data_IF_824369982107
#
_entry.id   IF_824369982107
#
_cell.length_a   1.000
_cell.length_b   1.000
_cell.length_c   1.000
_cell.angle_alpha   90.00
_cell.angle_beta   90.00
_cell.angle_gamma   90.00
#
_symmetry.space_group_name_H-M   'P 1'
#
loop_
_entity.id
_entity.type
_entity.pdbx_description
1 polymer ?
#
# COMPACT_ATOMS: atom_id res chain seq x y z
N UNK A 1 -35.69 -32.07 -55.48
CA UNK A 1 -36.98 -31.49 -54.50
C UNK A 1 -37.28 -33.12 -54.18
N UNK A 2 -37.33 -33.78 -53.37
CA UNK A 2 -36.61 -33.69 -51.66
C UNK A 2 -38.18 -33.41 -51.67
N UNK A 3 -38.35 -33.31 -50.02
CA UNK A 3 -38.76 -34.44 -49.41
C UNK A 3 -39.79 -33.96 -48.42
N UNK A 4 -40.76 -35.50 -48.25
CA UNK A 4 -41.97 -35.46 -47.69
C UNK A 4 -41.48 -35.89 -45.75
N UNK A 5 -41.86 -34.85 -45.13
CA UNK A 5 -42.22 -35.23 -43.32
C UNK A 5 -43.28 -35.82 -42.98
N UNK A 6 -43.41 -37.18 -43.30
CA UNK A 6 -44.60 -37.52 -42.03
C UNK A 6 -44.47 -38.35 -40.75
N UNK A 7 -45.25 -37.63 -39.42
CA UNK A 7 -44.98 -37.67 -38.44
C UNK A 7 -45.15 -39.27 -37.93
N UNK A 8 -44.23 -39.73 -37.07
CA UNK A 8 -44.00 -40.66 -36.77
C UNK A 8 -44.74 -40.52 -35.15
N UNK A 9 -45.41 -41.96 -34.56
CA UNK A 9 -45.93 -41.46 -32.99
C UNK A 9 -44.93 -41.81 -32.29
N UNK A 10 -45.08 -42.10 -30.91
CA UNK A 10 -43.88 -42.18 -30.21
C UNK A 10 -44.16 -43.70 -28.92
N UNK A 11 -42.68 -43.96 -28.78
CA UNK A 11 -42.54 -45.06 -27.89
C UNK A 11 -42.26 -44.87 -27.11
N UNK A 12 -43.02 -45.75 -25.79
CA UNK A 12 -42.48 -45.60 -24.29
C UNK A 12 -41.12 -46.22 -23.78
N UNK A 13 -40.27 -45.87 -22.83
CA UNK A 13 -39.37 -46.86 -22.02
C UNK A 13 -39.75 -46.71 -20.36
N UNK A 14 -39.53 -48.51 -20.36
CA UNK A 14 -40.08 -48.44 -18.64
C UNK A 14 -38.77 -48.91 -17.97
N UNK A 15 -38.65 -48.87 -16.96
CA UNK A 15 -37.93 -48.61 -15.60
C UNK A 15 -36.82 -50.04 -15.61
N UNK A 16 -35.72 -49.56 -14.93
CA UNK A 16 -34.57 -50.68 -14.38
C UNK A 16 -33.89 -50.06 -13.69
N UNK A 17 -33.83 -50.78 -12.26
CA UNK A 17 -33.11 -50.63 -11.25
C UNK A 17 -31.72 -51.85 -10.94
N UNK A 18 -31.06 -51.02 -10.79
CA UNK A 18 -29.74 -51.78 -10.21
C UNK A 18 -29.10 -51.25 -8.76
N UNK A 19 -28.36 -51.57 -7.66
CA UNK A 19 -28.28 -53.22 -7.05
C UNK A 19 -27.27 -52.84 -6.09
N UNK A 20 -27.58 -53.55 -5.00
CA UNK A 20 -26.58 -53.92 -3.62
C UNK A 20 -26.30 -55.29 -4.23
N UNK A 21 -24.73 -55.31 -3.45
CA UNK A 21 -24.52 -55.77 -2.08
C UNK A 21 -22.76 -55.08 -1.69
N UNK A 22 -22.59 -55.30 0.05
CA UNK A 22 -21.48 -55.33 0.48
C UNK A 22 -20.81 -54.84 1.79
N UNK A 23 -20.59 -55.92 2.32
CA UNK A 23 -20.36 -55.88 3.81
C UNK A 23 -18.80 -55.92 4.77
N UNK A 24 -18.36 -55.33 5.38
CA UNK A 24 -17.27 -55.08 5.81
C UNK A 24 -17.20 -54.42 7.21
N UNK A 25 -16.30 -55.04 8.61
CA UNK A 25 -16.05 -55.63 9.60
C UNK A 25 -16.09 -54.42 10.92
N UNK A 26 -16.69 -54.36 12.04
CA UNK A 26 -15.96 -53.46 12.90
C UNK A 26 -15.47 -53.61 13.77
N UNK A 27 -14.13 -52.47 13.93
CA UNK A 27 -13.09 -52.66 14.95
C UNK A 27 -13.61 -52.43 16.64
N UNK A 28 -12.63 -53.21 17.53
CA UNK A 28 -13.16 -53.15 18.94
C UNK A 28 -12.02 -52.30 19.80
N UNK A 29 -12.46 -51.73 20.77
CA UNK A 29 -11.35 -51.02 21.34
C UNK A 29 -10.02 -51.64 22.69
N UNK A 30 -9.39 -51.06 22.71
CA UNK A 30 -7.83 -51.17 23.63
C UNK A 30 -7.74 -50.36 24.59
N UNK A 31 -7.88 -51.21 25.87
CA UNK A 31 -7.25 -50.82 27.73
C UNK A 31 -5.40 -51.01 27.16
N UNK A 32 -5.16 -50.34 28.29
CA UNK A 32 -5.21 -49.12 29.55
C UNK A 32 -3.88 -49.34 30.18
N UNK A 33 -3.58 -48.48 30.88
CA UNK A 33 -3.08 -48.69 32.59
C UNK A 33 -3.05 -47.09 33.33
N UNK A 34 -1.87 -47.48 34.86
CA UNK A 34 -2.70 -46.43 35.85
C UNK A 34 -1.59 -46.62 36.96
N UNK A 35 -1.34 -45.24 37.64
CA UNK A 35 -1.39 -44.87 39.04
C UNK A 35 0.12 -44.54 38.76
N UNK A 36 0.51 -43.11 39.66
CA UNK A 36 0.06 -43.43 40.93
C UNK A 36 -0.18 -41.29 41.40
N UNK A 37 -0.54 -41.13 42.76
CA UNK A 37 -1.27 -39.68 43.09
C UNK A 37 0.09 -38.95 43.95
N UNK A 38 0.28 -37.51 44.02
CA UNK A 38 0.95 -36.78 44.57
C UNK A 38 0.32 -35.72 45.67
N UNK A 39 0.58 -35.48 46.93
CA UNK A 39 0.43 -34.31 47.43
C UNK A 39 0.85 -33.11 48.21
N UNK A 40 0.64 -31.74 48.28
CA UNK A 40 -0.44 -31.17 48.00
C UNK A 40 -0.81 -30.22 49.38
N UNK A 41 -1.30 -28.93 48.97
CA UNK A 41 -1.98 -28.30 50.12
C UNK A 41 -2.12 -26.58 49.43
N UNK A 42 -2.79 -26.29 50.40
CA UNK A 42 -3.98 -25.11 49.87
C UNK A 42 -3.31 -23.35 50.05
N UNK A 43 -3.76 -22.41 48.61
CA UNK A 43 -4.07 -21.49 49.49
C UNK A 43 -3.32 -20.61 49.07
N UNK A 44 -3.82 -19.55 48.11
CA UNK A 44 -4.11 -17.75 48.26
C UNK A 44 -4.64 -17.11 46.96
N UNK A 45 -5.59 -16.70 47.33
CA UNK A 45 -6.49 -16.35 46.71
C UNK A 45 -6.14 -14.69 45.60
N UNK A 46 -5.72 -14.48 44.07
CA UNK A 46 -5.59 -13.44 43.73
C UNK A 46 -6.90 -13.35 42.84
N UNK A 47 -6.94 -11.60 43.39
CA UNK A 47 -8.45 -11.13 42.66
C UNK A 47 -8.36 -11.31 40.76
N UNK A 48 -9.06 -11.71 40.23
CA UNK A 48 -9.08 -11.34 39.37
C UNK A 48 -10.05 -9.99 38.14
N UNK A 49 -9.55 -9.23 37.55
CA UNK A 49 -10.43 -8.32 36.62
C UNK A 49 -10.79 -8.99 35.33
N UNK A 50 -12.19 -8.97 34.75
CA UNK A 50 -12.95 -9.35 33.74
C UNK A 50 -12.44 -8.80 32.68
N UNK A 51 -11.73 -9.99 31.66
CA UNK A 51 -11.24 -9.54 30.62
C UNK A 51 -12.52 -9.66 29.90
N UNK A 52 -12.26 -8.73 28.27
CA UNK A 52 -13.25 -8.42 27.55
C UNK A 52 -13.44 -9.77 26.36
N UNK A 53 -14.48 -9.61 25.40
CA UNK A 53 -14.32 -11.20 24.65
C UNK A 53 -13.23 -10.77 23.09
N UNK A 54 -12.05 -11.06 22.97
CA UNK A 54 -11.71 -11.45 21.83
C UNK A 54 -11.85 -11.71 20.47
N UNK A 55 -12.64 -10.93 19.82
CA UNK A 55 -13.27 -11.64 18.45
C UNK A 55 -12.23 -12.09 17.54
N UNK A 56 -11.94 -13.20 16.92
CA UNK A 56 -11.24 -13.16 15.71
C UNK A 56 -11.59 -12.66 14.62
N UNK A 57 -10.26 -12.08 14.47
CA UNK A 57 -10.14 -11.26 13.11
C UNK A 57 -8.89 -11.71 12.55
N UNK A 58 -9.23 -12.30 11.68
CA UNK A 58 -7.54 -13.14 10.58
C UNK A 58 -6.43 -11.75 10.41
N UNK A 59 -5.74 -11.16 11.22
CA UNK A 59 -4.75 -10.16 10.94
C UNK A 59 -3.65 -10.77 9.83
N UNK A 60 -3.86 -10.35 8.69
CA UNK A 60 -2.88 -10.28 7.35
C UNK A 60 -1.95 -9.24 7.97
N UNK A 61 -0.64 -9.36 7.80
CA UNK A 61 0.11 -8.03 8.50
C UNK A 61 0.02 -6.93 7.66
N UNK A 62 0.14 -5.83 8.17
CA UNK A 62 0.41 -4.31 7.26
C UNK A 62 1.67 -4.81 6.87
N UNK A 63 1.90 -4.08 5.54
CA UNK A 63 3.56 -3.84 5.02
C UNK A 63 4.27 -2.59 5.72
N UNK A 64 5.57 -2.03 5.22
CA UNK A 64 6.49 -1.77 5.93
C UNK A 64 6.29 0.08 5.73
N UNK A 65 4.85 0.53 5.48
CA UNK A 65 4.00 1.50 6.00
C UNK A 65 4.25 2.29 7.19
N UNK A 66 5.06 3.46 7.82
CA UNK A 66 5.01 4.12 8.96
C UNK A 66 3.68 4.95 9.04
N UNK A 67 3.11 4.12 10.32
CA UNK A 67 1.73 4.61 11.05
C UNK A 67 2.40 5.61 11.54
N UNK A 68 1.46 7.30 11.45
CA UNK A 68 2.14 8.54 11.87
C UNK A 68 1.15 8.33 13.62
N UNK A 69 2.13 8.31 14.67
CA UNK A 69 1.70 8.28 15.98
C UNK A 69 1.33 9.62 16.11
N UNK A 70 0.39 9.70 17.20
CA UNK A 70 -0.39 11.36 17.87
C UNK A 70 0.33 11.49 19.09
N UNK A 71 1.56 12.96 19.20
CA UNK A 71 1.25 13.43 20.82
C UNK A 71 2.50 14.23 20.49
N UNK A 72 2.35 15.25 20.97
CA UNK A 72 3.41 16.35 21.55
C UNK A 72 5.16 16.73 20.85
N UNK A 73 4.91 17.92 21.56
CA UNK A 73 5.85 18.81 20.52
C UNK A 73 6.95 18.42 19.15
N UNK A 74 7.03 19.41 18.23
CA UNK A 74 7.54 19.60 17.31
C UNK A 74 9.17 19.20 17.75
N UNK A 75 9.76 18.59 17.01
CA UNK A 75 11.38 18.19 17.73
C UNK A 75 12.00 19.50 17.20
N UNK A 76 13.19 19.97 18.01
CA UNK A 76 14.23 20.91 17.76
C UNK A 76 14.52 20.95 16.62
N UNK A 77 15.06 20.09 15.47
CA UNK A 77 15.62 19.93 14.27
C UNK A 77 14.45 20.30 13.51
N UNK A 78 13.10 20.00 13.75
CA UNK A 78 11.94 20.32 12.65
C UNK A 78 11.64 21.79 13.31
N UNK A 79 11.68 22.74 13.81
CA UNK A 79 12.20 23.98 14.52
C UNK A 79 12.96 25.09 13.75
N UNK A 80 14.49 24.06 13.85
CA UNK A 80 15.57 24.64 13.31
C UNK A 80 15.00 24.91 11.99
N UNK A 81 14.90 23.75 11.12
CA UNK A 81 14.92 23.43 9.69
C UNK A 81 13.66 24.49 9.44
N UNK A 82 12.60 24.28 10.05
CA UNK A 82 11.38 25.54 9.69
C UNK A 82 11.58 26.74 9.61
N UNK A 83 12.99 27.12 10.42
CA UNK A 83 12.89 29.03 10.89
C UNK A 83 14.46 28.70 9.63
N UNK A 84 14.53 27.72 9.11
CA UNK A 84 15.71 28.07 7.62
C UNK A 84 15.35 28.01 6.59
N UNK A 85 14.08 27.65 6.20
CA UNK A 85 12.79 27.56 4.80
C UNK A 85 12.13 28.55 5.43
N UNK A 86 11.68 29.31 6.28
CA UNK A 86 10.60 30.19 6.58
C UNK A 86 11.63 31.44 6.71
N UNK A 87 11.88 32.21 5.27
CA UNK A 87 12.41 33.12 4.65
C UNK A 87 12.44 34.26 5.01
N UNK A 88 10.93 34.94 5.32
CA UNK A 88 10.27 36.19 5.75
C UNK A 88 10.09 36.57 6.75
N UNK A 89 10.12 34.90 7.24
CA UNK A 89 9.66 34.71 9.11
C UNK A 89 7.76 35.25 9.32
N UNK A 90 7.24 34.74 8.12
CA UNK A 90 5.35 34.78 8.58
C UNK A 90 4.86 33.63 9.22
N UNK A 91 6.35 32.71 9.60
CA UNK A 91 5.37 31.78 10.87
C UNK A 91 4.42 30.43 9.61
N UNK A 92 4.56 30.49 8.25
CA UNK A 92 3.94 29.82 7.34
C UNK A 92 4.86 29.27 6.26
N UNK A 93 4.94 28.07 5.85
CA UNK A 93 5.89 27.50 4.64
C UNK A 93 5.32 27.63 3.48
N UNK A 94 5.72 28.89 2.39
CA UNK A 94 4.80 29.00 1.23
C UNK A 94 6.23 27.68 -0.03
N UNK A 95 5.13 27.25 -0.81
CA UNK A 95 5.52 26.66 -1.85
C UNK A 95 7.13 27.00 -2.60
N UNK A 96 7.34 28.24 -2.30
CA UNK A 96 8.74 29.39 -3.34
C UNK A 96 9.77 28.58 -2.20
N UNK A 97 9.33 29.20 -0.80
CA UNK A 97 10.63 28.99 0.10
C UNK A 97 10.57 27.42 0.22
N UNK A 98 9.97 26.58 0.58
CA UNK A 98 10.23 24.45 0.40
C UNK A 98 10.83 24.53 -1.22
N UNK A 99 10.87 25.34 -1.83
CA UNK A 99 11.80 24.60 -3.13
C UNK A 99 12.97 25.38 -3.06
N UNK A 100 13.20 26.15 -2.71
CA UNK A 100 14.42 27.29 -2.24
C UNK A 100 15.09 26.48 -1.30
N UNK A 101 14.46 26.16 -0.20
CA UNK A 101 15.38 25.28 0.74
C UNK A 101 15.89 23.47 0.50
N UNK A 102 14.30 22.94 -0.45
CA UNK A 102 15.36 21.38 -0.89
C UNK A 102 15.23 21.43 -2.10
N UNK A 103 16.83 21.57 -1.61
CA UNK A 103 18.26 21.44 -2.45
C UNK A 103 18.50 19.94 -2.57
N UNK A 104 18.97 19.59 -3.56
CA UNK A 104 19.30 18.08 -3.86
C UNK A 104 20.26 17.58 -3.99
N UNK A 105 20.79 16.71 -3.89
CA UNK A 105 23.01 16.49 -4.21
C UNK A 105 23.36 17.43 -5.20
N UNK A 106 23.08 17.28 -6.06
CA UNK A 106 23.59 18.04 -7.20
C UNK A 106 23.24 19.93 -7.41
N UNK A 107 22.82 20.10 -6.27
CA UNK A 107 22.82 21.99 -5.97
C UNK A 107 21.32 22.20 -7.21
N UNK A 108 20.66 21.02 -7.19
CA UNK A 108 19.15 21.48 -8.11
C UNK A 108 17.94 21.78 -7.21
N UNK A 109 17.39 22.78 -6.98
CA UNK A 109 15.69 22.93 -6.55
C UNK A 109 15.11 21.92 -6.84
N UNK A 110 14.11 21.91 -6.14
CA UNK A 110 13.20 20.19 -6.47
C UNK A 110 12.23 21.12 -6.96
N UNK A 111 11.20 20.40 -8.04
CA UNK A 111 10.23 20.93 -9.51
C UNK A 111 9.24 21.63 -8.17
N UNK A 112 9.02 22.39 -9.11
CA UNK A 112 7.34 23.11 -8.48
C UNK A 112 6.14 22.41 -8.11
N UNK A 113 5.92 21.02 -8.81
CA UNK A 113 5.07 20.24 -9.19
C UNK A 113 5.10 18.94 -7.97
N UNK A 114 6.63 18.70 -7.28
CA UNK A 114 6.95 18.07 -6.13
C UNK A 114 6.50 18.63 -4.61
N UNK A 115 6.76 20.60 -5.16
CA UNK A 115 6.88 20.91 -3.84
C UNK A 115 5.08 21.57 -3.62
N UNK A 116 4.55 21.57 -4.64
CA UNK A 116 2.79 21.94 -4.34
C UNK A 116 2.44 20.66 -3.91
N UNK A 117 3.08 19.40 -4.51
CA UNK A 117 1.75 18.13 -3.97
C UNK A 117 2.61 17.87 -2.81
N UNK A 118 3.94 18.61 -2.51
CA UNK A 118 4.29 17.92 -0.96
C UNK A 118 3.52 18.90 -0.01
N UNK A 119 3.53 19.92 -0.27
CA UNK A 119 2.03 20.85 0.43
C UNK A 119 0.89 20.71 1.04
N UNK A 120 0.30 19.96 -0.99
CA UNK A 120 -0.99 19.51 -0.77
C UNK A 120 -1.25 18.33 -0.07
N UNK A 121 -0.63 17.65 0.39
CA UNK A 121 -0.53 16.18 1.18
C UNK A 121 -0.66 16.60 2.59
N UNK A 122 -0.06 17.50 2.96
CA UNK A 122 0.00 18.11 4.57
C UNK A 122 -0.77 19.36 5.08
N UNK A 123 -1.30 20.37 4.36
CA UNK A 123 -1.82 21.28 4.52
C UNK A 123 -3.27 20.97 4.70
N UNK A 124 -3.52 20.52 6.08
CA UNK A 124 -5.10 20.21 6.64
C UNK A 124 -6.25 21.37 6.37
N UNK A 125 -5.73 22.64 6.36
CA UNK A 125 -6.71 24.02 6.66
C UNK A 125 -7.16 24.25 5.20
N UNK A 126 -6.22 23.95 4.37
CA UNK A 126 -6.29 24.32 2.84
C UNK A 126 -5.96 26.34 2.66
N UNK A 127 -4.96 25.90 3.92
CA UNK A 127 -4.25 27.49 3.53
C UNK A 127 -3.69 27.92 2.11
N UNK A 128 -3.25 27.09 1.35
CA UNK A 128 -1.64 27.09 0.69
C UNK A 128 -0.42 27.11 1.26
N UNK A 129 -0.40 26.69 2.39
CA UNK A 129 0.66 27.01 3.55
C UNK A 129 0.96 26.02 4.02
N UNK A 130 2.59 26.11 5.06
CA UNK A 130 2.00 24.52 5.77
C UNK A 130 2.91 25.46 7.15
N UNK A 131 1.86 25.16 8.29
CA UNK A 131 2.33 25.72 9.63
C UNK A 131 3.05 25.04 10.10
N UNK A 132 4.26 24.79 11.51
CA UNK A 132 4.87 24.27 12.17
C UNK A 132 4.45 22.80 12.40
N UNK A 133 3.26 22.74 12.64
CA UNK A 133 2.56 21.16 13.48
C UNK A 133 2.51 20.13 11.89
N UNK A 134 2.10 20.57 10.45
CA UNK A 134 2.15 20.18 9.27
C UNK A 134 3.44 19.89 8.76
N UNK A 135 3.93 21.22 9.22
CA UNK A 135 5.78 20.54 8.53
C UNK A 135 6.82 19.72 9.58
N UNK A 136 6.43 19.73 10.72
CA UNK A 136 6.85 18.54 11.61
C UNK A 136 6.64 16.95 10.87
N UNK A 137 5.41 17.00 10.46
CA UNK A 137 4.89 15.80 9.30
C UNK A 137 5.58 15.83 7.90
N UNK A 138 5.38 16.91 7.83
CA UNK A 138 6.38 16.77 6.20
C UNK A 138 7.65 16.52 6.36
N UNK A 139 8.52 17.34 6.80
CA UNK A 139 10.04 16.68 7.57
C UNK A 139 10.09 15.10 7.83
N UNK A 140 9.27 14.97 8.55
CA UNK A 140 9.78 13.77 9.20
C UNK A 140 9.04 12.66 7.50
N UNK A 141 7.97 13.03 6.69
CA UNK A 141 7.45 11.79 5.55
C UNK A 141 9.13 12.26 4.34
N UNK A 142 9.49 13.69 4.59
CA UNK A 142 10.82 14.25 3.51
C UNK A 142 12.09 13.17 4.20
N UNK A 143 12.19 12.87 5.29
CA UNK A 143 13.25 12.14 5.65
C UNK A 143 13.24 10.37 5.04
N UNK A 144 11.88 10.28 5.33
CA UNK A 144 11.86 8.73 5.19
C UNK A 144 12.15 8.64 3.61
N UNK A 145 11.09 9.36 2.92
CA UNK A 145 11.88 9.26 1.56
C UNK A 145 13.13 9.75 1.12
N UNK A 146 14.04 10.41 2.01
CA UNK A 146 15.57 10.28 1.56
C UNK A 146 15.83 9.18 1.74
N UNK A 147 15.78 8.50 3.07
CA UNK A 147 16.04 7.14 3.39
C UNK A 147 16.08 5.98 2.99
N UNK A 148 14.65 5.99 2.01
CA UNK A 148 14.03 5.24 1.12
C UNK A 148 14.51 5.03 -0.30
N UNK A 149 15.30 6.77 -0.77
CA UNK A 149 15.66 7.04 -1.90
C UNK A 149 17.30 6.51 -1.69
N UNK A 150 18.22 6.50 -0.41
CA UNK A 150 19.58 6.20 -0.23
C UNK A 150 19.54 4.88 -0.55
N UNK A 151 18.38 3.98 -0.26
CA UNK A 151 18.40 1.99 -0.21
C UNK A 151 18.34 1.62 -1.67
N UNK A 152 18.20 2.47 -2.57
CA UNK A 152 18.18 2.46 -3.84
C UNK A 152 18.82 3.06 -4.91
N UNK A 153 19.34 4.19 -4.76
CA UNK A 153 20.45 5.25 -5.31
C UNK A 153 21.87 4.24 -4.78
N UNK A 154 22.51 3.29 -5.76
CA UNK A 154 23.04 2.26 -4.74
C UNK A 154 24.43 2.83 -5.74
N UNK A 155 24.65 3.65 -6.35
CA UNK A 155 25.77 3.96 -7.40
C UNK A 155 26.30 5.57 -6.41
N UNK A 156 25.57 6.02 -5.38
CA UNK A 156 25.32 7.49 -4.74
C UNK A 156 25.86 8.44 -5.91
N UNK A 157 24.90 8.41 -7.27
CA UNK A 157 24.55 9.32 -8.13
C UNK A 157 23.68 10.46 -7.47
N UNK A 158 23.36 10.41 -6.54
CA UNK A 158 22.05 11.63 -6.26
C UNK A 158 20.57 11.50 -7.06
N UNK A 159 20.85 10.02 -8.15
CA UNK A 159 19.74 9.99 -9.39
C UNK A 159 19.14 8.56 -9.17
N UNK A 160 18.15 8.36 -9.22
CA UNK A 160 17.49 6.79 -9.26
C UNK A 160 17.43 6.11 -10.96
N UNK A 161 18.44 5.40 -11.93
CA UNK A 161 18.40 4.91 -12.78
C UNK A 161 17.08 4.26 -13.34
N UNK A 162 17.20 3.14 -14.51
CA UNK A 162 16.07 2.07 -15.51
C UNK A 162 16.17 1.02 -14.28
N UNK A 163 17.24 0.24 -13.98
CA UNK A 163 17.56 -0.79 -12.90
C UNK A 163 17.19 -0.47 -11.14
N UNK A 164 17.49 0.50 -10.91
CA UNK A 164 17.41 1.26 -8.98
C UNK A 164 15.69 1.25 -8.89
N UNK A 165 15.22 2.00 -10.21
CA UNK A 165 13.94 2.22 -10.25
C UNK A 165 13.06 0.67 -10.27
N UNK A 166 13.10 -0.24 -11.21
CA UNK A 166 12.73 -1.67 -11.14
C UNK A 166 12.67 -2.18 -9.82
N UNK A 167 13.97 -1.69 -9.30
CA UNK A 167 14.29 -2.50 -7.83
C UNK A 167 13.23 -1.99 -6.85
N UNK A 168 13.64 -0.84 -6.57
CA UNK A 168 13.09 0.06 -5.82
C UNK A 168 11.32 -0.24 -6.12
N UNK A 169 10.40 -0.16 -6.78
CA UNK A 169 9.14 -0.25 -7.08
C UNK A 169 9.07 -2.50 -6.81
N UNK A 170 9.84 -2.91 -7.28
CA UNK A 170 9.93 -4.48 -6.97
C UNK A 170 9.98 -4.90 -5.56
N UNK A 171 10.90 -3.84 -4.50
CA UNK A 171 10.69 -4.09 -3.41
C UNK A 171 9.73 -3.54 -2.83
N UNK A 172 9.11 -2.61 -3.35
CA UNK A 172 7.53 -1.83 -2.74
C UNK A 172 6.59 -2.64 -2.48
N UNK A 173 6.99 -3.84 -3.49
CA UNK A 173 5.52 -5.29 -4.24
C UNK A 173 5.17 -4.78 -5.36
N UNK A 174 5.36 -3.90 -6.25
CA UNK A 174 5.05 -3.80 -7.44
C UNK A 174 5.96 -4.27 -8.61
N UNK A 175 5.09 -5.42 -9.01
CA UNK A 175 5.72 -6.14 -10.42
C UNK A 175 5.46 -5.39 -11.66
N UNK A 176 6.53 -4.21 -12.35
CA UNK A 176 6.10 -3.56 -13.85
C UNK A 176 6.70 -4.47 -15.27
N UNK A 177 6.60 -4.42 -15.86
CA UNK A 177 7.56 -4.96 -17.05
C UNK A 177 8.50 -4.08 -17.35
N UNK A 178 9.62 -4.21 -18.00
CA UNK A 178 11.00 -3.35 -18.07
C UNK A 178 10.05 -2.57 -19.11
N UNK A 179 9.57 -1.93 -19.96
CA UNK A 179 9.05 -1.48 -21.00
C UNK A 179 7.74 -0.06 -20.38
N UNK A 180 6.83 -0.72 -19.08
CA UNK A 180 6.45 0.46 -18.56
C UNK A 180 7.54 0.85 -17.34
N UNK A 181 8.70 0.49 -17.02
CA UNK A 181 9.67 1.11 -16.08
C UNK A 181 10.46 2.30 -16.94
N UNK A 182 10.30 1.82 -18.30
CA UNK A 182 11.50 2.62 -19.17
C UNK A 182 10.57 4.03 -19.50
N UNK A 183 8.98 3.73 -19.60
CA UNK A 183 7.93 5.04 -19.82
C UNK A 183 8.06 5.80 -18.15
N UNK A 184 8.29 5.26 -17.26
CA UNK A 184 8.03 6.06 -16.11
C UNK A 184 9.89 6.84 -15.98
N UNK A 185 10.96 6.11 -16.21
CA UNK A 185 12.05 6.91 -16.94
C UNK A 185 11.55 8.38 -17.90
N UNK A 186 11.37 7.74 -18.97
CA UNK A 186 11.82 9.03 -19.95
C UNK A 186 10.47 10.20 -19.67
N UNK A 187 9.25 9.76 -18.59
CA UNK A 187 8.64 10.18 -18.57
C UNK A 187 8.62 11.75 -17.27
N UNK A 188 9.82 10.80 -16.49
CA UNK A 188 10.50 11.67 -15.30
C UNK A 188 11.44 12.85 -16.11
N UNK A 189 12.20 12.08 -16.74
CA UNK A 189 13.29 13.03 -17.84
C UNK A 189 13.18 12.69 -18.57
N UNK A 190 12.65 12.91 -19.89
CA UNK A 190 13.25 12.58 -21.33
C UNK A 190 14.41 12.65 -21.75
N UNK A 191 15.71 12.97 -21.25
CA UNK A 191 16.95 13.40 -21.83
C UNK A 191 17.75 11.82 -21.14
N UNK A 192 17.91 12.23 -19.83
CA UNK A 192 19.06 11.05 -19.64
C UNK A 192 17.81 9.95 -18.99
N UNK A 193 17.08 9.96 -18.75
CA UNK A 193 16.12 8.79 -18.16
C UNK A 193 16.40 8.53 -17.06
N UNK A 194 16.74 9.25 -15.93
CA UNK A 194 17.42 9.33 -14.67
C UNK A 194 16.71 10.13 -14.06
N UNK A 195 16.04 9.33 -12.39
CA UNK A 195 14.80 10.14 -11.56
C UNK A 195 15.50 10.65 -10.61
N UNK A 196 15.47 12.25 -10.62
CA UNK A 196 15.68 12.99 -9.32
C UNK A 196 14.69 12.76 -7.84
N UNK A 197 15.34 12.75 -6.81
CA UNK A 197 14.90 12.67 -5.59
C UNK A 197 13.07 13.32 -5.66
N UNK A 198 13.00 14.30 -6.52
CA UNK A 198 11.69 15.07 -6.07
C UNK A 198 10.50 14.47 -7.43
N UNK A 199 11.34 13.58 -8.20
CA UNK A 199 10.31 13.15 -9.56
C UNK A 199 10.60 11.90 -9.01
N UNK A 200 10.79 11.12 -7.81
CA UNK A 200 10.79 9.79 -7.50
C UNK A 200 9.93 10.09 -6.76
N UNK A 201 9.94 10.50 -5.54
CA UNK A 201 8.56 11.36 -4.50
C UNK A 201 7.77 11.29 -5.39
N UNK A 202 7.36 12.35 -6.87
CA UNK A 202 6.25 12.42 -7.11
C UNK A 202 5.44 10.95 -7.72
N UNK A 203 6.38 10.74 -8.55
CA UNK A 203 5.96 9.37 -9.32
C UNK A 203 5.81 8.15 -8.38
N UNK A 204 5.77 8.10 -7.11
CA UNK A 204 5.63 7.07 -6.17
C UNK A 204 4.60 7.47 -5.50
N UNK A 205 3.90 8.71 -5.03
CA UNK A 205 2.69 9.41 -4.55
C UNK A 205 1.63 8.90 -5.69
N UNK A 206 1.86 9.35 -7.23
CA UNK A 206 1.31 9.37 -8.51
C UNK A 206 0.68 7.41 -8.07
N UNK A 207 2.02 6.79 -8.35
CA UNK A 207 1.42 5.25 -8.26
C UNK A 207 0.76 4.43 -7.20
N UNK A 208 0.96 5.19 -5.77
CA UNK A 208 -0.20 5.15 -4.26
C UNK A 208 -1.56 5.67 -4.64
N UNK A 209 -1.29 6.60 -4.84
CA UNK A 209 -2.78 7.45 -5.76
C UNK A 209 -3.73 6.34 -6.07
N UNK A 210 -3.18 5.90 -7.59
CA UNK A 210 -3.68 4.84 -8.62
C UNK A 210 -3.57 3.64 -7.92
N UNK A 211 -2.87 2.83 -7.39
CA UNK A 211 -3.09 1.63 -6.70
C UNK A 211 -4.23 1.71 -5.49
N UNK A 212 -4.65 2.59 -4.62
CA UNK A 212 -5.45 3.04 -3.39
C UNK A 212 -7.07 2.72 -4.16
N UNK A 213 -6.94 3.48 -5.09
CA UNK A 213 -8.19 3.76 -6.14
C UNK A 213 -8.35 2.85 -7.00
N UNK A 214 -7.80 2.07 -7.48
CA UNK A 214 -7.55 0.48 -7.65
C UNK A 214 -8.11 -0.43 -7.05
N UNK A 215 -7.25 -0.46 -5.84
CA UNK A 215 -7.58 -1.47 -5.36
C UNK A 215 -9.20 -1.11 -4.71
N UNK A 216 -9.60 -0.33 -4.42
CA UNK A 216 -10.68 -0.17 -3.58
C UNK A 216 -11.83 -0.88 -4.33
N UNK A 217 -11.78 -0.83 -5.90
CA UNK A 217 -12.21 -1.35 -7.14
C UNK A 217 -11.90 -2.80 -7.38
N UNK A 218 -10.88 -3.39 -7.24
CA UNK A 218 -10.18 -4.66 -7.45
C UNK A 218 -10.82 -5.37 -6.44
N UNK A 219 -12.02 -5.73 -5.98
CA UNK A 219 -12.82 -6.68 -4.81
C UNK A 219 -12.06 -8.00 -5.17
N UNK A 220 -11.98 -8.49 -6.27
CA UNK A 220 -11.72 -9.77 -6.12
C UNK A 220 -10.34 -9.89 -5.94
N UNK A 221 -9.33 -9.15 -6.11
CA UNK A 221 -7.57 -9.16 -6.33
C UNK A 221 -7.22 -9.81 -6.94
N UNK A 222 -7.37 -9.87 -8.21
CA UNK A 222 -7.08 -10.56 -9.20
C UNK A 222 -6.19 -9.63 -10.17
N UNK A 223 -5.52 -8.56 -10.08
CA UNK A 223 -5.24 -7.43 -11.01
C UNK A 223 -5.71 -6.77 -11.89
N UNK A 224 -7.23 -7.09 -12.04
CA UNK A 224 -7.86 -6.60 -13.36
C UNK A 224 -9.43 -6.27 -12.79
N UNK A 225 -9.90 -4.79 -13.00
CA UNK A 225 -10.75 -4.04 -13.23
C UNK A 225 -11.70 -3.65 -14.17
N UNK A 226 -13.18 -3.89 -14.06
CA UNK A 226 -13.91 -3.07 -15.27
C UNK A 226 -14.85 -2.35 -14.26
N UNK A 227 -14.36 -0.73 -15.25
CA UNK A 227 -14.90 0.14 -14.51
C UNK A 227 -15.53 0.85 -15.58
N UNK A 228 -16.52 1.44 -15.17
CA UNK A 228 -17.75 2.53 -16.32
C UNK A 228 -16.80 3.93 -16.72
N UNK A 229 -17.09 4.83 -17.57
CA UNK A 229 -16.37 5.11 -18.62
C UNK A 229 -16.61 6.57 -17.60
N UNK A 230 -17.09 6.73 -16.62
CA UNK A 230 -17.27 7.83 -15.77
C UNK A 230 -16.37 7.80 -14.45
N UNK A 231 -16.57 6.45 -14.07
CA UNK A 231 -15.64 6.33 -12.94
C UNK A 231 -13.96 6.00 -13.15
N UNK A 232 -13.74 5.53 -15.00
CA UNK A 232 -12.53 5.89 -14.91
C UNK A 232 -12.13 7.38 -14.94
N UNK A 233 -13.03 8.05 -15.72
CA UNK A 233 -12.54 9.62 -15.75
C UNK A 233 -12.16 10.39 -14.38
N UNK A 234 -13.32 10.25 -13.44
CA UNK A 234 -12.89 10.21 -12.11
C UNK A 234 -11.80 9.98 -11.08
N UNK A 235 -11.67 8.42 -11.45
CA UNK A 235 -10.13 8.17 -10.79
C UNK A 235 -8.87 8.75 -11.47
N UNK A 236 -9.13 8.96 -12.89
CA UNK A 236 -7.75 9.76 -13.47
C UNK A 236 -7.45 11.29 -13.61
N UNK A 237 -9.14 11.86 -12.46
CA UNK A 237 -8.95 13.35 -12.53
C UNK A 237 -8.27 13.25 -10.85
N UNK A 238 -9.26 12.11 -10.02
CA UNK A 238 -8.60 12.31 -8.83
C UNK A 238 -7.70 11.49 -8.21
N UNK A 239 -6.64 10.46 -8.85
CA UNK A 239 -5.32 10.68 -8.84
C UNK A 239 -4.64 11.76 -9.74
N UNK A 240 -4.94 12.36 -10.72
CA UNK A 240 -4.06 13.64 -11.02
C UNK A 240 -3.60 14.63 -9.68
N UNK A 241 -2.48 15.17 -10.25
CA UNK A 241 -1.95 15.73 -9.33
C UNK A 241 -1.46 17.21 -10.45
#
# INVERSE_FOLDING_TARGET
MAYNPGYGQPGQQGYGQPGQPGYGQPGQPGYGQSGQPGYGQPGQLGYGQPGQPQAGGLEMGHGPYPSIGAGGTVAPQVQQWFQAVDKDKSGYITAPELKAALVNAQGQTFSETACNLMIGMFDKDRSGHINLEEFDKLYTYINQWLAVFKTYDTDQSGQIDEQELSKALSQMGFRFTPEFISFLSKRSDPKEGKISVDSFIVLCVQIQRFTEAFRVRDTQKNGTVTIGFEDFLNVALSCSI
#
